data_IF_044400782415
#
_entry.id   IF_044400782415
#
_cell.length_a   1.000
_cell.length_b   1.000
_cell.length_c   1.000
_cell.angle_alpha   90.00
_cell.angle_beta   90.00
_cell.angle_gamma   90.00
#
_symmetry.space_group_name_H-M   'P 1'
#
loop_
_entity.id
_entity.type
_entity.pdbx_description
1 polymer ?
#
# COMPACT_ATOMS: atom_id res chain seq x y z
N UNK A 1 -2.34 -7.94 -10.64
CA UNK A 1 -3.68 -8.75 -10.69
C UNK A 1 -3.44 -10.17 -9.90
N UNK A 2 -2.55 -10.78 -10.64
CA UNK A 2 -1.78 -12.39 -10.60
C UNK A 2 -0.85 -12.52 -9.04
N UNK A 3 0.17 -11.28 -9.38
CA UNK A 3 0.93 -10.76 -7.62
C UNK A 3 0.12 -11.12 -6.70
N UNK A 4 -1.49 -10.38 -6.28
CA UNK A 4 -1.90 -10.63 -5.56
C UNK A 4 -2.67 -11.56 -5.30
N UNK A 5 -3.23 -12.68 -6.46
CA UNK A 5 -3.95 -13.30 -6.61
C UNK A 5 -3.00 -14.63 -6.25
N UNK A 6 -1.75 -14.93 -5.90
CA UNK A 6 -0.37 -15.34 -5.25
C UNK A 6 -0.46 -15.83 -4.44
N UNK A 7 -0.01 -14.64 -3.80
CA UNK A 7 0.05 -13.59 -2.70
C UNK A 7 -0.93 -14.06 -1.49
N UNK A 8 -2.15 -14.04 -1.72
CA UNK A 8 -3.29 -14.71 -1.07
C UNK A 8 -3.97 -15.54 -0.93
N UNK A 9 -3.52 -16.68 -1.87
CA UNK A 9 -3.47 -17.74 -1.94
C UNK A 9 -2.25 -18.55 -1.72
N UNK A 10 -1.54 -18.80 -1.73
CA UNK A 10 -0.26 -19.27 -0.98
C UNK A 10 0.30 -18.95 0.01
N UNK A 11 0.26 -17.60 0.26
CA UNK A 11 0.78 -16.86 1.53
C UNK A 11 -0.33 -16.73 2.45
N UNK A 12 -1.44 -16.02 2.51
CA UNK A 12 -1.93 -15.82 3.82
C UNK A 12 -3.28 -16.71 4.05
N UNK A 13 -4.05 -16.85 3.35
CA UNK A 13 -5.53 -17.45 3.23
C UNK A 13 -5.83 -18.65 2.90
N UNK A 14 -5.39 -19.12 1.86
CA UNK A 14 -5.22 -20.26 1.11
C UNK A 14 -6.51 -20.15 0.29
N UNK A 15 -7.76 -18.87 0.53
CA UNK A 15 -8.86 -18.77 -0.19
C UNK A 15 -9.46 -17.00 -0.51
N UNK A 16 -9.65 -16.71 -1.34
CA UNK A 16 -10.61 -15.37 -1.21
C UNK A 16 -11.63 -14.98 -0.49
N UNK A 17 -12.22 -14.15 0.33
CA UNK A 17 -13.37 -13.56 0.65
C UNK A 17 -14.70 -13.52 0.12
N UNK A 18 -15.72 -14.03 -0.37
CA UNK A 18 -16.73 -13.61 -0.32
C UNK A 18 -16.92 -12.00 -1.05
N UNK A 19 -16.77 -10.84 -0.65
CA UNK A 19 -16.90 -9.90 -1.08
C UNK A 19 -15.21 -9.15 -1.21
N UNK A 20 -13.91 -9.60 -0.97
CA UNK A 20 -12.80 -9.42 -1.72
C UNK A 20 -12.77 -10.18 -2.79
N UNK A 21 -13.43 -10.73 -3.30
CA UNK A 21 -13.89 -11.48 -4.87
C UNK A 21 -14.81 -11.14 -5.49
N UNK A 22 -15.40 -9.47 -5.30
CA UNK A 22 -16.63 -9.45 -5.61
C UNK A 22 -17.73 -10.26 -5.93
N UNK A 23 -17.84 -11.37 -5.40
CA UNK A 23 -19.27 -12.23 -5.50
C UNK A 23 -20.16 -11.80 -5.69
N UNK A 24 -20.58 -10.73 -4.90
CA UNK A 24 -22.18 -9.88 -4.81
C UNK A 24 -22.51 -9.30 -6.22
N UNK A 25 -21.38 -9.05 -6.68
CA UNK A 25 -21.38 -8.57 -8.47
C UNK A 25 -21.68 -9.54 -9.19
N UNK A 26 -22.26 -10.50 -9.25
CA UNK A 26 -22.07 -11.54 -10.27
C UNK A 26 -21.44 -11.97 -11.17
N UNK A 27 -20.03 -11.39 -11.12
CA UNK A 27 -19.08 -11.20 -11.91
C UNK A 27 -18.53 -12.84 -13.01
N UNK A 28 -18.30 -13.52 -12.12
CA UNK A 28 -18.19 -14.75 -12.36
C UNK A 28 -18.86 -16.43 -11.53
N UNK A 29 -19.14 -17.19 -11.70
CA UNK A 29 -19.58 -18.28 -10.42
C UNK A 29 -17.97 -18.89 -9.70
N UNK A 30 -17.26 -18.26 -10.57
CA UNK A 30 -15.65 -19.07 -10.14
C UNK A 30 -14.97 -17.58 -8.93
N UNK A 31 -14.38 -18.26 -8.05
CA UNK A 31 -13.82 -17.18 -7.03
C UNK A 31 -12.73 -16.69 -7.45
N UNK A 32 -12.30 -17.04 -8.09
CA UNK A 32 -10.79 -16.59 -8.45
C UNK A 32 -10.57 -15.74 -9.77
N UNK A 33 -11.79 -16.08 -10.70
CA UNK A 33 -12.29 -15.25 -11.42
C UNK A 33 -12.89 -14.12 -11.31
N UNK A 34 -13.95 -14.16 -10.37
CA UNK A 34 -15.04 -13.26 -10.43
C UNK A 34 -13.76 -11.96 -9.33
N UNK A 35 -12.53 -12.56 -8.76
CA UNK A 35 -11.85 -11.57 -7.60
C UNK A 35 -10.73 -11.12 -8.89
N UNK A 36 -10.88 -11.64 -10.15
CA UNK A 36 -9.47 -11.20 -10.99
C UNK A 36 -10.34 -9.79 -11.49
N UNK A 37 -11.46 -9.98 -12.17
CA UNK A 37 -12.48 -9.38 -12.84
C UNK A 37 -12.65 -7.77 -12.14
N UNK A 38 -13.06 -8.53 -10.40
CA UNK A 38 -13.85 -7.28 -9.87
C UNK A 38 -12.11 -6.58 -9.58
N UNK A 39 -10.90 -6.69 -9.18
CA UNK A 39 -9.80 -6.48 -8.88
C UNK A 39 -9.30 -5.37 -10.10
N UNK A 40 -9.41 -6.08 -11.12
CA UNK A 40 -9.29 -5.34 -12.25
C UNK A 40 -10.09 -4.01 -12.45
N UNK A 41 -11.77 -4.24 -12.75
CA UNK A 41 -12.06 -3.13 -12.07
C UNK A 41 -11.43 -1.78 -11.23
N UNK A 42 -11.34 -2.11 -10.18
CA UNK A 42 -10.89 -1.58 -8.78
C UNK A 42 -9.58 -0.60 -9.50
N UNK A 43 -8.76 -1.44 -9.76
CA UNK A 43 -7.32 -1.12 -10.46
C UNK A 43 -7.27 0.25 -11.32
N UNK A 44 -8.73 -0.25 -12.14
CA UNK A 44 -8.82 1.17 -13.13
C UNK A 44 -9.42 2.02 -12.83
N UNK A 45 -10.42 1.89 -11.84
CA UNK A 45 -10.67 3.61 -11.14
C UNK A 45 -9.51 3.70 -10.30
N UNK A 46 -8.92 3.34 -9.42
CA UNK A 46 -7.59 3.89 -9.03
C UNK A 46 -6.60 5.13 -10.00
N UNK A 47 -6.49 4.02 -10.99
CA UNK A 47 -5.93 4.67 -12.20
C UNK A 47 -6.31 6.27 -12.22
N UNK A 48 -7.52 6.37 -12.28
CA UNK A 48 -8.25 7.81 -12.64
C UNK A 48 -7.85 8.43 -11.27
N UNK A 49 -8.46 7.95 -10.16
CA UNK A 49 -7.97 8.86 -9.16
C UNK A 49 -6.27 9.44 -9.20
N UNK A 50 -5.47 8.48 -9.36
CA UNK A 50 -4.04 9.04 -9.62
C UNK A 50 -3.99 10.07 -10.39
N UNK A 51 -4.81 9.84 -11.79
CA UNK A 51 -4.38 10.52 -12.76
C UNK A 51 -5.11 11.88 -12.64
N UNK A 52 -6.26 11.74 -11.65
CA UNK A 52 -6.75 13.43 -10.98
C UNK A 52 -6.73 14.12 -9.75
N UNK A 53 -5.68 13.06 -8.84
CA UNK A 53 -5.17 13.80 -7.67
C UNK A 53 -3.87 14.50 -7.53
N UNK A 54 -3.18 13.76 -8.35
CA UNK A 54 -1.53 13.44 -8.31
C UNK A 54 -1.10 12.74 -6.89
N UNK A 55 -1.89 11.57 -6.99
CA UNK A 55 -1.35 11.00 -5.93
C UNK A 55 0.10 9.87 -6.68
N UNK A 56 0.92 9.85 -5.30
CA UNK A 56 1.95 9.14 -5.79
C UNK A 56 2.08 7.42 -5.19
N UNK A 57 2.26 6.99 -7.12
CA UNK A 57 2.02 5.06 -6.55
C UNK A 57 3.51 4.83 -6.53
N UNK A 58 3.36 3.67 -5.33
CA UNK A 58 4.25 2.76 -5.22
C UNK A 58 4.43 1.37 -5.40
N UNK A 59 5.28 0.74 -6.01
CA UNK A 59 5.27 0.10 -6.28
C UNK A 59 5.43 -1.31 -5.76
N UNK A 60 4.09 -2.10 -5.57
CA UNK A 60 4.01 -3.20 -4.46
C UNK A 60 4.50 -4.76 -4.79
N UNK A 61 5.34 -4.91 -6.40
CA UNK A 61 5.69 -5.89 -6.35
C UNK A 61 7.21 -6.01 -6.06
N UNK A 62 7.95 -4.93 -5.60
CA UNK A 62 8.98 -4.72 -4.63
C UNK A 62 8.97 -5.32 -3.05
N UNK A 63 9.87 -6.18 -2.87
CA UNK A 63 10.09 -6.52 -1.48
C UNK A 63 9.87 -5.57 -0.23
N UNK A 64 9.50 -5.80 0.73
CA UNK A 64 9.26 -4.77 2.05
C UNK A 64 9.90 -3.53 2.42
N UNK A 65 11.32 -4.07 2.53
CA UNK A 65 12.65 -3.28 3.00
C UNK A 65 12.34 -2.20 1.65
N UNK A 66 12.45 -2.59 0.68
CA UNK A 66 12.64 -1.50 -0.79
C UNK A 66 11.76 -0.74 -0.60
N UNK A 67 10.10 -1.15 -0.31
CA UNK A 67 9.18 -0.26 -0.53
C UNK A 67 8.92 0.37 0.79
N UNK A 68 9.24 0.13 1.92
CA UNK A 68 9.66 1.29 2.67
C UNK A 68 10.66 2.14 3.00
N UNK A 69 11.71 1.70 2.05
CA UNK A 69 12.83 2.67 2.35
C UNK A 69 12.72 3.98 1.28
N UNK A 70 11.67 3.86 0.16
CA UNK A 70 11.26 4.34 -0.67
C UNK A 70 9.94 4.62 0.10
N UNK A 71 8.90 4.43 0.51
CA UNK A 71 8.13 5.60 1.56
C UNK A 71 8.42 6.34 2.37
N UNK A 72 9.69 6.00 3.19
CA UNK A 72 10.11 6.53 3.95
C UNK A 72 10.99 7.87 3.08
N UNK A 73 11.54 7.68 2.16
CA UNK A 73 12.22 8.90 1.33
C UNK A 73 11.19 10.22 0.63
N UNK A 74 9.88 9.41 0.31
CA UNK A 74 9.04 10.39 -0.30
C UNK A 74 8.65 10.84 0.83
N UNK A 75 8.38 10.70 2.14
CA UNK A 75 7.86 11.65 3.28
C UNK A 75 9.01 12.08 4.04
N UNK A 76 10.15 12.16 4.30
CA UNK A 76 10.73 12.87 4.42
C UNK A 76 11.44 13.98 3.53
N UNK A 77 11.17 13.63 2.39
CA UNK A 77 11.40 14.93 1.24
C UNK A 77 9.96 15.65 1.24
N UNK A 78 8.82 14.95 1.40
CA UNK A 78 7.44 16.14 1.57
C UNK A 78 7.82 16.66 3.11
N UNK A 79 7.92 16.43 4.09
CA UNK A 79 8.08 17.49 5.27
C UNK A 79 9.26 17.84 5.49
N UNK A 80 9.97 18.79 4.49
CA UNK A 80 11.01 19.16 4.38
C UNK A 80 10.72 20.40 4.79
N UNK A 81 11.65 21.11 5.78
CA UNK A 81 11.10 22.09 6.23
C UNK A 81 9.79 22.57 7.27
N UNK A 82 8.96 20.85 8.02
CA UNK A 82 8.13 20.83 8.57
C UNK A 82 8.86 21.42 10.34
N UNK A 83 7.66 22.30 10.68
CA UNK A 83 8.24 22.33 12.39
C UNK A 83 7.45 22.15 13.03
N UNK A 84 7.17 21.14 13.27
CA UNK A 84 6.19 20.22 14.37
C UNK A 84 5.70 21.55 15.79
N UNK A 85 4.53 22.12 15.77
CA UNK A 85 4.13 22.73 16.54
C UNK A 85 4.46 21.81 17.92
N UNK A 86 5.48 22.55 18.65
CA UNK A 86 5.98 22.44 20.02
C UNK A 86 4.82 22.24 21.00
N UNK A 87 3.91 21.31 21.09
CA UNK A 87 2.63 21.31 21.84
C UNK A 87 3.08 20.01 22.56
N UNK A 88 3.66 20.61 24.16
CA UNK A 88 2.84 20.08 25.07
C UNK A 88 2.03 18.86 25.54
N UNK A 89 2.87 17.66 24.07
CA UNK A 89 2.50 16.13 24.84
C UNK A 89 3.55 15.07 25.07
N UNK A 90 3.39 14.38 26.07
CA UNK A 90 4.55 13.79 26.18
C UNK A 90 5.71 13.39 26.15
N UNK A 91 6.61 13.81 27.13
CA UNK A 91 7.86 13.13 27.46
C UNK A 91 8.00 11.42 26.94
N UNK A 92 8.90 11.30 26.56
CA UNK A 92 9.07 9.82 25.94
C UNK A 92 7.76 8.98 24.82
N UNK A 93 8.61 8.40 24.16
CA UNK A 93 9.13 7.62 23.09
C UNK A 93 9.32 7.67 21.96
N UNK A 94 10.73 7.50 22.16
CA UNK A 94 11.95 7.14 20.52
C UNK A 94 11.40 6.04 19.80
N UNK A 95 10.17 6.62 18.54
CA UNK A 95 9.73 5.76 17.72
C UNK A 95 10.45 6.46 16.33
N UNK A 96 10.31 7.68 16.63
CA UNK A 96 10.63 8.19 15.05
C UNK A 96 12.12 8.11 14.66
N UNK A 97 13.32 8.55 15.85
CA UNK A 97 14.20 7.91 15.47
C UNK A 97 15.35 7.12 14.82
N UNK A 98 13.81 5.69 14.06
CA UNK A 98 14.69 4.98 13.35
C UNK A 98 14.42 5.26 11.60
N UNK A 99 14.10 6.34 11.57
CA UNK A 99 14.57 6.56 10.19
C UNK A 99 15.66 7.12 9.37
N UNK A 100 16.66 8.08 10.64
CA UNK A 100 17.93 8.60 10.26
C UNK A 100 18.25 7.23 9.30
N UNK A 101 18.81 6.90 8.01
CA UNK A 101 19.54 6.16 7.23
C UNK A 101 20.86 6.41 7.14
N UNK A 102 21.77 5.36 8.03
CA UNK A 102 22.98 5.43 8.56
C UNK A 102 23.75 6.02 7.28
N UNK A 103 24.30 7.32 7.22
CA UNK A 103 25.21 7.96 6.44
C UNK A 103 27.02 7.33 6.92
N UNK A 104 27.57 6.32 5.53
CA UNK A 104 28.45 6.08 5.53
C UNK A 104 29.67 6.58 5.68
N UNK A 105 30.63 6.51 6.43
CA UNK A 105 31.92 7.55 6.36
C UNK A 105 32.95 7.34 5.35
#
# INVERSE_FOLDING_TARGET
IEVAISRLLRGTRGQFKYYEAGMDMDLSPDVTESFRLFQSQILAEYGKIVDEYGLLTMDATLEIETQQEHMRALVEAALRGYKPRRGTYGRRTLFWRRFEVPRSE
#
